data_IF_992030331690
#
_entry.id   IF_992030331690
#
_cell.length_a   1.000
_cell.length_b   1.000
_cell.length_c   1.000
_cell.angle_alpha   90.00
_cell.angle_beta   90.00
_cell.angle_gamma   90.00
#
_symmetry.space_group_name_H-M   'P 1'
#
loop_
_entity.id
_entity.type
_entity.pdbx_description
1 polymer ?
#
# COMPACT_ATOMS: atom_id res chain seq x y z
N UNK A 1 -19.75 -20.32 -34.75
CA UNK A 1 -19.90 -20.64 -33.40
C UNK A 1 -19.07 -20.13 -32.58
N UNK A 2 -18.76 -18.99 -32.08
CA UNK A 2 -18.04 -18.64 -31.54
C UNK A 2 -17.52 -19.14 -29.88
N UNK A 3 -16.61 -19.80 -29.33
CA UNK A 3 -16.59 -20.44 -28.38
C UNK A 3 -15.84 -18.88 -27.20
N UNK A 4 -17.05 -18.50 -27.07
CA UNK A 4 -16.13 -17.24 -26.51
C UNK A 4 -16.06 -17.65 -24.69
N UNK A 5 -15.11 -17.67 -24.51
CA UNK A 5 -14.66 -18.08 -22.90
C UNK A 5 -15.61 -16.94 -22.56
N UNK A 6 -15.58 -16.82 -21.06
CA UNK A 6 -16.56 -16.26 -20.30
C UNK A 6 -15.50 -14.98 -19.70
N UNK A 7 -15.96 -13.38 -19.87
CA UNK A 7 -14.70 -12.69 -19.16
C UNK A 7 -14.28 -12.75 -17.98
N UNK A 8 -15.40 -13.89 -17.07
CA UNK A 8 -14.80 -14.09 -16.21
C UNK A 8 -13.41 -14.81 -16.17
N UNK A 9 -13.60 -15.97 -17.17
CA UNK A 9 -12.75 -17.04 -17.07
C UNK A 9 -11.16 -16.52 -17.53
N UNK A 10 -11.30 -15.79 -18.85
CA UNK A 10 -10.42 -14.93 -19.43
C UNK A 10 -9.86 -13.78 -17.95
N UNK A 11 -10.09 -13.64 -16.87
CA UNK A 11 -9.91 -12.90 -16.36
C UNK A 11 -9.01 -13.74 -15.31
N UNK A 12 -9.55 -14.37 -14.84
CA UNK A 12 -8.63 -15.70 -13.82
C UNK A 12 -7.86 -16.12 -14.69
N UNK A 13 -7.64 -16.67 -15.60
CA UNK A 13 -6.51 -17.17 -16.76
C UNK A 13 -5.52 -15.86 -16.82
N UNK A 14 -5.94 -14.74 -16.91
CA UNK A 14 -4.46 -13.59 -16.80
C UNK A 14 -4.46 -13.01 -15.72
N UNK A 15 -5.24 -13.00 -14.39
CA UNK A 15 -4.59 -13.00 -12.88
C UNK A 15 -3.98 -14.33 -12.53
N UNK A 16 -3.90 -15.82 -12.97
CA UNK A 16 -2.77 -16.35 -13.02
C UNK A 16 -1.86 -16.27 -13.65
N UNK A 17 -1.50 -16.45 -15.03
CA UNK A 17 -0.76 -15.94 -15.35
C UNK A 17 0.52 -14.86 -14.95
N UNK A 18 -0.17 -13.93 -14.50
CA UNK A 18 0.56 -12.65 -13.45
C UNK A 18 1.29 -13.36 -12.82
N UNK A 19 0.19 -13.72 -11.78
CA UNK A 19 0.96 -14.49 -10.32
C UNK A 19 2.40 -15.28 -10.63
N UNK A 20 2.00 -16.34 -11.71
CA UNK A 20 3.07 -17.62 -11.94
C UNK A 20 4.23 -16.64 -12.41
N UNK A 21 4.53 -15.04 -13.04
CA UNK A 21 5.13 -14.31 -13.39
C UNK A 21 5.86 -13.50 -12.54
N UNK A 22 4.66 -13.63 -11.32
CA UNK A 22 5.90 -12.74 -10.17
C UNK A 22 6.23 -13.74 -9.16
N UNK A 23 5.76 -14.51 -9.42
CA UNK A 23 6.91 -15.84 -8.60
C UNK A 23 8.06 -16.02 -8.58
N UNK A 24 8.92 -16.12 -7.55
CA UNK A 24 10.33 -15.78 -7.41
C UNK A 24 10.74 -14.40 -8.17
N UNK A 25 10.03 -13.75 -8.46
CA UNK A 25 10.73 -11.52 -8.88
C UNK A 25 11.27 -11.97 -7.58
N UNK A 26 12.63 -11.54 -7.42
CA UNK A 26 13.90 -11.45 -6.74
C UNK A 26 13.68 -9.27 -6.84
N UNK A 27 12.88 -8.73 -6.03
CA UNK A 27 12.77 -7.07 -6.09
C UNK A 27 14.16 -6.52 -5.64
N UNK A 28 14.60 -5.96 -6.61
CA UNK A 28 16.09 -5.05 -6.01
C UNK A 28 15.86 -3.77 -4.65
N UNK A 29 16.53 -3.93 -3.84
CA UNK A 29 16.74 -2.70 -3.17
C UNK A 29 17.09 -1.27 -4.03
N UNK A 30 16.05 -0.75 -4.47
CA UNK A 30 16.38 0.72 -5.30
C UNK A 30 17.73 1.38 -4.45
N UNK A 31 18.99 1.91 -5.19
CA UNK A 31 19.61 2.80 -4.18
C UNK A 31 18.84 3.85 -3.96
N UNK A 32 18.09 4.71 -4.17
CA UNK A 32 17.14 5.70 -2.95
C UNK A 32 15.75 5.39 -3.17
N UNK A 33 15.41 6.16 -2.17
CA UNK A 33 13.81 5.67 -2.09
C UNK A 33 13.16 6.27 -3.19
N UNK A 34 11.93 5.39 -3.73
CA UNK A 34 11.06 5.42 -4.70
C UNK A 34 9.72 5.59 -4.13
N UNK A 35 9.62 6.77 -4.34
CA UNK A 35 8.03 7.58 -3.92
C UNK A 35 6.92 7.16 -5.00
N UNK A 36 5.91 6.84 -4.49
CA UNK A 36 4.84 6.14 -5.45
C UNK A 36 3.28 6.82 -4.74
N UNK A 37 2.95 8.00 -5.51
CA UNK A 37 1.36 8.38 -4.92
C UNK A 37 0.43 7.75 -5.46
N UNK A 38 -0.64 6.88 -4.84
CA UNK A 38 -1.50 6.46 -5.29
C UNK A 38 -3.11 7.42 -4.82
N UNK A 39 -3.32 7.93 -5.76
CA UNK A 39 -4.49 9.74 -6.05
C UNK A 39 -5.44 9.14 -6.69
N UNK A 40 -6.73 9.53 -6.13
CA UNK A 40 -7.64 9.41 -7.34
C UNK A 40 -8.83 10.44 -6.68
N UNK A 41 -9.74 11.13 -7.15
CA UNK A 41 -10.75 12.28 -6.88
C UNK A 41 -11.80 11.22 -5.89
N UNK A 42 -12.27 10.59 -6.66
CA UNK A 42 -13.51 9.27 -6.23
C UNK A 42 -13.19 8.70 -5.04
N UNK A 43 -14.01 8.73 -3.90
CA UNK A 43 -14.23 7.55 -3.24
C UNK A 43 -14.07 6.26 -3.44
N UNK A 44 -13.41 5.85 -2.87
CA UNK A 44 -14.18 4.27 -2.69
C UNK A 44 -13.50 3.15 -4.24
N UNK A 45 -12.74 3.92 -4.73
CA UNK A 45 -12.21 3.30 -5.60
C UNK A 45 -10.63 2.10 -5.52
N UNK A 46 -10.88 2.10 -4.13
CA UNK A 46 -9.52 1.01 -3.90
C UNK A 46 -7.98 1.82 -3.62
N UNK A 47 -7.95 2.93 -3.52
CA UNK A 47 -6.67 3.64 -3.15
C UNK A 47 -6.02 3.09 -1.90
N UNK A 48 -6.33 3.13 -0.50
CA UNK A 48 -5.55 2.57 0.69
C UNK A 48 -6.00 1.11 0.41
N UNK A 49 -6.66 0.23 -0.21
CA UNK A 49 -6.19 -1.27 -0.20
C UNK A 49 -5.23 -1.68 -1.35
N UNK A 50 -4.59 -0.34 -2.41
CA UNK A 50 -3.66 -0.58 -3.20
C UNK A 50 -2.77 -0.58 -2.37
N UNK A 51 -2.64 0.54 -1.70
CA UNK A 51 -1.61 0.54 -0.63
C UNK A 51 -1.19 -0.13 0.19
N UNK A 52 -2.02 -0.90 0.98
CA UNK A 52 -1.87 -1.44 2.11
C UNK A 52 -1.30 -2.92 1.50
N UNK A 53 -1.78 -3.09 0.50
CA UNK A 53 -1.65 -4.37 0.11
C UNK A 53 -0.26 -4.54 -0.69
N UNK A 54 0.14 -3.43 -1.74
CA UNK A 54 1.33 -3.33 -2.24
C UNK A 54 2.88 -2.89 -1.52
N UNK A 55 2.30 -2.23 0.12
CA UNK A 55 3.13 -1.95 0.69
C UNK A 55 3.14 -3.31 1.57
N UNK A 56 2.40 -4.22 1.86
CA UNK A 56 2.67 -5.36 2.45
C UNK A 56 3.74 -6.75 1.49
N UNK A 57 3.13 -6.20 0.28
CA UNK A 57 3.77 -7.93 -0.79
C UNK A 57 5.60 -7.08 -0.72
N UNK A 58 5.88 -5.59 -0.69
CA UNK A 58 6.87 -4.78 -0.73
C UNK A 58 7.60 -5.20 0.50
N UNK A 59 7.48 -5.62 1.64
CA UNK A 59 7.91 -5.43 2.84
C UNK A 59 8.32 -7.06 2.97
N UNK A 60 6.89 -8.00 2.26
CA UNK A 60 7.75 -9.47 2.63
C UNK A 60 8.71 -10.01 1.42
N UNK A 61 8.58 -9.10 0.47
CA UNK A 61 9.89 -9.39 -0.60
C UNK A 61 11.11 -8.48 0.02
N UNK A 62 11.16 -8.18 1.31
CA UNK A 62 12.45 -7.43 2.17
C UNK A 62 13.00 -6.61 1.86
N UNK A 63 11.86 -5.52 1.46
CA UNK A 63 11.91 -3.95 0.98
C UNK A 63 11.61 -3.50 2.47
N UNK A 64 12.72 -2.34 2.36
CA UNK A 64 12.04 -1.53 3.08
C UNK A 64 11.51 -0.36 3.00
N UNK A 65 10.05 -0.48 3.49
CA UNK A 65 8.41 0.11 3.26
C UNK A 65 8.26 1.53 4.14
N UNK A 66 7.84 2.23 3.72
CA UNK A 66 7.13 3.39 4.52
C UNK A 66 5.59 3.88 3.65
N UNK A 67 4.77 3.86 4.39
CA UNK A 67 3.72 4.17 4.02
C UNK A 67 3.59 5.60 4.97
N UNK A 68 2.69 6.57 4.12
CA UNK A 68 2.13 7.61 4.72
C UNK A 68 0.62 8.03 4.26
N UNK A 69 0.09 7.72 5.58
CA UNK A 69 -1.50 8.41 5.28
C UNK A 69 -1.45 9.82 5.31
N UNK A 70 -2.55 10.02 4.19
CA UNK A 70 -2.74 11.37 3.84
C UNK A 70 -4.44 11.87 4.04
N UNK A 71 -4.67 10.79 3.96
CA UNK A 71 -6.42 10.72 4.23
C UNK A 71 -6.65 11.08 5.54
N UNK A 72 -7.04 12.33 6.26
CA UNK A 72 -7.82 12.23 7.37
C UNK A 72 -8.18 11.23 8.09
N UNK A 73 -8.85 10.61 7.48
CA UNK A 73 -9.62 9.19 7.85
C UNK A 73 -8.71 8.11 8.69
N UNK A 74 -7.37 8.53 8.12
CA UNK A 74 -6.29 7.32 8.46
C UNK A 74 -6.81 5.80 8.47
N UNK A 75 -7.43 5.77 7.46
CA UNK A 75 -7.89 4.33 6.54
C UNK A 75 -6.37 3.32 6.34
N UNK A 76 -5.69 4.29 5.59
CA UNK A 76 -4.14 3.44 6.11
C UNK A 76 -4.01 2.55 6.85
N UNK A 77 -3.12 3.63 8.09
CA UNK A 77 -3.07 3.51 9.44
C UNK A 77 -4.12 2.39 10.16
N UNK A 78 -5.39 2.50 9.84
CA UNK A 78 -6.19 1.81 10.33
C UNK A 78 -5.61 -0.08 10.25
N UNK A 79 -5.58 0.15 8.27
CA UNK A 79 -5.99 -1.26 8.23
C UNK A 79 -4.46 -2.29 7.82
N UNK A 80 -3.22 -0.89 8.76
CA UNK A 80 -2.16 -1.80 9.16
C UNK A 80 -1.93 -1.76 11.14
N UNK A 81 -2.75 -1.45 11.52
CA UNK A 81 -2.82 -1.81 12.57
C UNK A 81 -2.10 -0.78 13.67
N UNK A 82 -2.09 0.88 13.24
CA UNK A 82 -1.80 1.59 13.72
C UNK A 82 -3.02 2.36 13.97
N UNK A 83 -2.86 2.56 15.23
CA UNK A 83 -3.67 3.36 15.94
C UNK A 83 -4.15 4.86 15.32
N UNK A 84 -5.54 5.71 15.38
CA UNK A 84 -6.07 6.64 14.59
C UNK A 84 -6.61 7.00 15.44
N UNK A 85 -6.42 7.43 16.78
CA UNK A 85 -7.32 8.14 17.59
C UNK A 85 -6.83 9.65 18.31
N UNK A 86 -7.58 10.86 18.46
CA UNK A 86 -7.02 12.28 18.99
C UNK A 86 -6.29 11.87 19.57
N UNK A 87 -5.02 12.65 19.68
CA UNK A 87 -3.71 12.54 20.22
C UNK A 87 -2.46 11.83 19.53
N UNK A 88 -2.90 10.71 18.49
CA UNK A 88 -2.00 10.10 18.09
C UNK A 88 -0.71 11.11 16.79
N UNK A 89 -0.01 10.85 17.14
CA UNK A 89 1.07 11.83 15.94
C UNK A 89 0.47 10.89 14.45
N UNK A 90 0.76 12.16 13.93
CA UNK A 90 -0.15 12.15 12.24
C UNK A 90 0.79 12.70 11.16
N UNK A 91 0.68 12.41 10.17
CA UNK A 91 0.97 13.20 9.19
C UNK A 91 0.67 14.93 9.26
N UNK A 92 0.06 15.26 9.64
CA UNK A 92 -0.84 16.55 10.05
C UNK A 92 0.58 17.14 10.94
N UNK A 93 1.19 16.41 11.83
CA UNK A 93 2.08 17.37 13.25
C UNK A 93 3.52 17.40 12.28
N UNK A 94 3.94 16.72 11.25
CA UNK A 94 4.80 16.53 10.63
C UNK A 94 4.38 17.53 9.60
N UNK A 95 3.49 18.16 9.39
CA UNK A 95 3.44 18.90 7.87
C UNK A 95 3.27 20.31 8.41
N UNK A 96 2.68 20.70 9.75
CA UNK A 96 2.40 21.44 10.44
C UNK A 96 4.06 22.01 10.97
N UNK A 97 4.70 21.63 10.97
CA UNK A 97 6.41 21.46 11.26
C UNK A 97 6.30 21.50 12.84
N UNK A 98 5.22 20.81 13.60
CA UNK A 98 4.95 20.87 15.37
C UNK A 98 5.77 19.85 15.75
N UNK A 99 6.03 18.32 14.67
CA UNK A 99 6.82 17.29 14.57
C UNK A 99 7.58 17.03 13.89
N UNK A 100 8.93 16.05 13.99
CA UNK A 100 9.60 15.36 12.75
C UNK A 100 9.20 14.32 12.37
N UNK A 101 8.91 14.15 11.11
CA UNK A 101 8.72 12.70 10.24
C UNK A 101 9.79 11.44 11.30
N UNK A 102 10.58 11.22 11.88
CA UNK A 102 11.19 10.37 12.31
C UNK A 102 10.59 10.17 14.00
N UNK A 103 10.15 10.70 14.23
CA UNK A 103 9.17 11.27 15.82
C UNK A 103 7.78 10.33 15.48
N UNK A 104 7.22 10.62 14.19
CA UNK A 104 5.66 10.10 13.73
C UNK A 104 5.79 8.76 13.44
N UNK A 105 7.11 8.09 13.29
CA UNK A 105 7.25 6.82 12.34
C UNK A 105 6.35 5.68 13.61
N UNK A 106 5.42 4.65 13.12
CA UNK A 106 4.86 4.05 13.71
C UNK A 106 5.24 2.44 13.12
N UNK A 107 6.19 1.74 13.51
CA UNK A 107 6.43 0.48 13.44
C UNK A 107 4.81 -0.51 12.99
N UNK A 108 5.01 -1.01 12.34
CA UNK A 108 3.90 -1.70 11.58
C UNK A 108 4.59 -3.29 12.15
N UNK A 109 3.39 -4.25 12.95
CA UNK A 109 4.15 -5.69 13.33
C UNK A 109 3.55 -6.27 12.34
N UNK A 110 4.37 -7.21 11.68
CA UNK A 110 3.75 -8.74 11.27
C UNK A 110 2.90 -9.21 12.18
N UNK A 111 1.74 -9.01 11.77
CA UNK A 111 0.40 -10.67 12.36
C UNK A 111 0.79 -11.64 11.88
#
# INVERSE_FOLDING_TARGET
>A
MTTGSSPLADEIARSASLRAQLEGVVFPRPQRPLVVAVANQKGGVGKTTSVVNLSVALAQAGLSVLVIDSDPQGNASTALGVDHRPGTPSTYDVLSSSMSLAECLHACEES
#
